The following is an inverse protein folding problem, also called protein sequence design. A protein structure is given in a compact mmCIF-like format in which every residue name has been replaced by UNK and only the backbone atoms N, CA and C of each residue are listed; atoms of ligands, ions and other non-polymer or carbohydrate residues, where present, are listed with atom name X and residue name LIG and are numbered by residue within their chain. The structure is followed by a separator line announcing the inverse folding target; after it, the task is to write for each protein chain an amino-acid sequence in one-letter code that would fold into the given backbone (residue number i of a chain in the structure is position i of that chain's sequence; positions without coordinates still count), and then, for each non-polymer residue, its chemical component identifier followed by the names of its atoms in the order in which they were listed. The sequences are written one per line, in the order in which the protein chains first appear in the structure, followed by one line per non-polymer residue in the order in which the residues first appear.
data_IF_361513190778
#
_entry.id   IF_361513190778
#
_cell.length_a   1.000
_cell.length_b   1.000
_cell.length_c   1.000
_cell.angle_alpha   90.00
_cell.angle_beta   90.00
_cell.angle_gamma   90.00
#
_symmetry.space_group_name_H-M   'P 1'
#
loop_
_entity.id
_entity.type
_entity.pdbx_description
1 polymer ?
#
# COMPACT_ATOMS: atom_id res chain seq x y z
N UNK A 1 -11.11 -12.33 0.63
CA UNK A 1 -10.23 -11.31 1.11
C UNK A 1 -8.59 -12.51 0.64
N UNK A 2 -8.80 -13.70 1.27
CA UNK A 2 -7.79 -14.68 1.60
C UNK A 2 -7.18 -14.71 -0.28
N UNK A 3 -8.20 -14.79 -1.37
CA UNK A 3 -7.86 -14.71 -2.74
C UNK A 3 -7.02 -13.45 -2.91
N UNK A 4 -7.76 -12.18 -2.30
CA UNK A 4 -6.80 -10.96 -2.47
C UNK A 4 -4.92 -10.94 -1.57
N UNK A 5 -5.11 -11.73 -0.50
CA UNK A 5 -4.27 -11.97 0.46
C UNK A 5 -4.19 -10.64 1.40
N UNK A 6 -5.75 -10.81 1.53
CA UNK A 6 -5.99 -9.44 2.71
C UNK A 6 -5.95 -10.37 4.32
N UNK A 7 -5.78 -9.97 5.17
CA UNK A 7 -5.81 -10.73 6.56
C UNK A 7 -6.81 -10.77 7.27
N UNK A 8 -7.66 -9.33 7.38
CA UNK A 8 -8.57 -9.03 7.45
C UNK A 8 -9.64 -7.60 7.31
N UNK A 9 -10.83 -7.19 7.63
CA UNK A 9 -11.19 -6.10 7.40
C UNK A 9 -10.77 -4.85 7.90
N UNK A 10 -9.84 -5.05 8.70
CA UNK A 10 -9.06 -3.86 9.49
C UNK A 10 -8.01 -2.98 8.73
N UNK A 11 -7.67 -4.37 7.81
CA UNK A 11 -6.12 -4.10 6.89
C UNK A 11 -6.57 -3.09 5.95
N UNK A 12 -8.27 -3.27 5.29
CA UNK A 12 -8.64 -2.73 4.60
C UNK A 12 -9.14 -1.19 5.48
N UNK A 13 -9.72 -1.19 6.33
CA UNK A 13 -9.82 0.15 7.01
C UNK A 13 -9.16 1.01 7.11
N UNK A 14 -7.83 0.22 7.28
CA UNK A 14 -6.17 0.92 7.77
C UNK A 14 -5.96 1.75 6.36
N UNK A 15 -5.95 1.18 5.25
CA UNK A 15 -5.65 1.55 3.93
C UNK A 15 -6.17 2.62 3.66
N UNK A 16 -7.66 2.37 3.84
CA UNK A 16 -9.21 3.69 3.58
C UNK A 16 -8.42 4.54 4.11
N UNK A 17 -8.27 4.61 5.21
CA UNK A 17 -7.73 5.62 6.34
C UNK A 17 -6.42 6.38 5.87
N UNK A 18 -5.57 5.59 5.27
CA UNK A 18 -4.08 6.18 4.90
C UNK A 18 -4.35 6.98 3.60
N UNK A 19 -5.27 6.81 2.89
CA UNK A 19 -5.36 6.76 1.22
C UNK A 19 -6.06 8.08 1.66
N UNK A 20 -7.28 8.13 2.64
CA UNK A 20 -8.22 9.36 3.07
C UNK A 20 -7.62 10.51 3.80
N UNK A 21 -6.33 10.32 4.14
CA UNK A 21 -5.47 11.07 4.73
C UNK A 21 -3.79 11.32 3.92
N UNK A 22 -3.77 10.91 2.78
CA UNK A 22 -2.57 11.08 1.84
C UNK A 22 -1.59 10.49 2.18
N UNK A 23 -1.46 9.34 3.20
CA UNK A 23 -0.35 8.74 3.87
C UNK A 23 0.21 7.70 2.85
N UNK A 24 -0.52 7.52 1.82
CA UNK A 24 0.00 6.77 0.65
C UNK A 24 1.51 5.82 1.02
N UNK A 25 2.24 6.82 0.87
CA UNK A 25 3.47 6.38 1.54
C UNK A 25 3.98 5.37 2.44
N UNK A 26 2.63 5.16 3.25
CA UNK A 26 2.77 3.88 4.24
C UNK A 26 1.79 2.33 3.76
N UNK A 27 1.81 2.22 2.21
CA UNK A 27 1.53 1.25 1.59
C UNK A 27 2.89 0.37 1.27
N UNK A 28 4.16 1.24 0.93
CA UNK A 28 5.47 0.20 0.68
C UNK A 28 5.87 -0.45 1.93
N UNK A 29 5.17 0.05 2.93
CA UNK A 29 5.45 -0.49 4.41
C UNK A 29 5.12 -1.97 4.51
N UNK A 30 6.05 -3.38 4.53
CA UNK A 30 5.31 -5.05 4.93
C UNK A 30 4.89 -4.93 6.48
N UNK A 31 3.71 -5.03 6.02
CA UNK A 31 3.24 -5.45 7.76
C UNK A 31 3.56 -6.38 8.66
N UNK A 32 3.95 -6.27 9.77
CA UNK A 32 5.45 -6.46 10.65
C UNK A 32 6.76 -5.86 10.65
N UNK A 33 6.93 -4.93 9.57
CA UNK A 33 8.62 -4.36 9.71
C UNK A 33 8.17 -2.78 10.47
N UNK A 34 9.22 -2.74 11.20
CA UNK A 34 9.43 -1.08 11.55
C UNK A 34 9.59 -0.63 10.49
N UNK A 35 8.90 0.96 11.24
CA UNK A 35 9.17 1.88 10.35
C UNK A 35 10.68 2.95 10.18
N UNK A 36 10.85 3.04 9.48
CA UNK A 36 11.97 3.63 8.72
C UNK A 36 11.58 4.30 7.17
N UNK A 37 10.87 5.28 7.55
CA UNK A 37 10.68 6.05 6.48
C UNK A 37 11.98 7.40 6.71
N UNK A 38 12.14 7.77 5.14
CA UNK A 38 13.41 8.46 4.91
C UNK A 38 14.64 8.88 5.27
N UNK A 39 14.98 7.61 6.50
CA UNK A 39 16.32 7.10 6.56
C UNK A 39 17.15 6.97 6.06
N UNK A 40 17.89 7.81 5.35
CA UNK A 40 19.27 7.75 4.40
C UNK A 40 19.13 7.73 3.06
N UNK A 41 17.70 8.34 3.15
CA UNK A 41 17.11 9.00 1.56
C UNK A 41 17.89 9.34 0.50
N UNK A 42 17.98 10.78 1.55
CA UNK A 42 18.95 11.93 0.92
C UNK A 42 20.40 11.99 0.41
N UNK A 43 20.58 10.78 1.12
CA UNK A 43 22.20 10.26 1.21
C UNK A 43 22.61 9.17 -0.30
N UNK A 44 21.14 8.61 -1.21
CA UNK A 44 20.93 7.94 -2.21
C UNK A 44 21.71 8.95 -3.35
N UNK A 45 22.02 8.35 -4.23
CA UNK A 45 21.72 8.41 -6.05
C UNK A 45 20.88 8.76 -6.07
N UNK A 46 20.40 9.46 -7.20
CA UNK A 46 19.20 10.33 -8.11
C UNK A 46 18.49 8.79 -8.62
N UNK A 47 19.49 7.71 -8.80
CA UNK A 47 18.50 6.24 -9.62
C UNK A 47 18.12 5.43 -8.28
N UNK A 48 18.79 5.32 -7.36
CA UNK A 48 18.42 4.72 -6.61
C UNK A 48 17.32 5.35 -5.48
N UNK A 49 17.14 6.68 -5.72
CA UNK A 49 15.94 7.65 -4.87
C UNK A 49 15.19 6.83 -6.04
N UNK A 50 15.02 7.55 -7.44
CA UNK A 50 13.56 6.98 -8.38
C UNK A 50 13.26 5.50 -8.68
N UNK A 51 14.10 4.36 -7.89
CA UNK A 51 13.59 3.04 -7.83
C UNK A 51 13.18 3.12 -6.46
N UNK A 52 13.30 3.35 -5.57
CA UNK A 52 12.42 3.51 -4.26
C UNK A 52 11.29 4.17 -4.27
N UNK A 53 10.44 4.86 -5.32
CA UNK A 53 9.50 6.01 -5.61
C UNK A 53 9.04 4.72 -6.68
N UNK A 54 9.78 4.10 -7.36
CA UNK A 54 8.74 3.12 -8.02
C UNK A 54 8.64 2.32 -7.55
N UNK A 55 9.09 1.33 -6.50
CA UNK A 55 8.57 0.29 -5.41
C UNK A 55 7.46 0.70 -5.10
N UNK A 56 7.55 2.24 -4.21
CA UNK A 56 6.33 2.73 -3.81
C UNK A 56 4.92 3.10 -4.18
N UNK A 57 5.40 3.43 -5.88
CA UNK A 57 4.08 3.58 -6.71
C UNK A 57 3.43 2.31 -6.76
N UNK A 58 4.15 1.16 -6.98
CA UNK A 58 3.60 -0.28 -7.08
C UNK A 58 3.45 -0.66 -5.77
N UNK A 59 3.61 -0.48 -5.00
CA UNK A 59 2.63 -0.89 -3.69
C UNK A 59 1.19 0.02 -3.66
N UNK A 60 1.13 1.15 -3.94
CA UNK A 60 0.03 1.66 -3.74
C UNK A 60 -0.81 1.17 -5.29
N UNK A 61 -0.23 1.06 -6.03
CA UNK A 61 -1.16 0.30 -7.21
C UNK A 61 -1.48 -1.19 -6.58
N UNK A 62 -1.02 -1.92 -5.86
CA UNK A 62 -1.14 -3.33 -5.42
C UNK A 62 -2.62 -2.97 -4.79
N UNK A 63 -2.32 -2.21 -3.76
CA UNK A 63 -3.30 -2.20 -2.34
C UNK A 63 -4.91 -1.57 -3.53
N UNK A 64 -4.75 -0.71 -4.29
CA UNK A 64 -5.54 -0.17 -5.05
C UNK A 64 -6.51 -0.81 -6.08
N UNK A 65 -6.00 -1.65 -6.92
CA UNK A 65 -6.28 -3.20 -7.60
C UNK A 65 -6.90 -3.82 -6.29
N UNK A 66 -5.93 -4.49 -5.42
CA UNK A 66 -7.11 -5.37 -4.40
C UNK A 66 -8.37 -4.63 -4.11
N UNK A 67 -8.44 -3.11 -3.73
CA UNK A 67 -9.32 -2.43 -2.71
C UNK A 67 -10.63 -2.43 -4.41
N UNK A 68 -10.83 -2.53 -5.50
CA UNK A 68 -11.20 -2.48 -6.75
C UNK A 68 -12.03 -3.89 -6.58
N UNK A 69 -11.49 -5.01 -6.48
CA UNK A 69 -11.46 -6.17 -6.99
C UNK A 69 -12.66 -6.76 -5.60
N UNK A 70 -12.25 -6.70 -4.34
CA UNK A 70 -13.06 -6.48 -3.29
C UNK A 70 -14.32 -6.24 -3.37
N UNK A 71 -14.31 -4.87 -3.62
CA UNK A 71 -15.24 -4.19 -4.09
C UNK A 71 -16.71 -4.46 -4.98
N UNK A 72 -15.92 -5.20 -6.20
CA UNK A 72 -16.58 -5.29 -7.11
C UNK A 72 -17.08 -6.71 -6.60
N UNK A 73 -16.39 -8.05 -5.99
CA UNK A 73 -16.42 -8.88 -5.52
C UNK A 73 -18.02 -8.79 -4.46
N UNK A 74 -18.26 -7.41 -3.92
CA UNK A 74 -19.09 -7.65 -3.03
C UNK A 74 -20.49 -7.22 -3.73
N UNK A 75 -19.93 -6.28 -5.17
CA UNK A 75 -21.15 -5.47 -5.81
C UNK A 75 -21.99 -6.99 -6.66
N UNK A 76 -21.32 -7.83 -6.93
CA UNK A 76 -21.80 -9.45 -6.99
C UNK A 76 -22.39 -10.18 -6.36
N UNK A 77 -21.97 -9.96 -5.11
CA UNK A 77 -22.90 -10.96 -4.24
C UNK A 77 -23.88 -10.39 -3.62
N UNK A 78 -24.45 -9.24 -3.91
CA UNK A 78 -26.04 -8.44 -3.58
C UNK A 78 -26.43 -9.17 -4.99
#
# INVERSE_FOLDING_TARGET
MDELNIRNKIQVETWWRWYRNGETHRFDQQVGKQYSYSKGIQELDEIEQLKLEIRRKDAELDVLKKYMELQRSWYLRL
#
